data_IF_203357959488
#
_entry.id   IF_203357959488
#
_cell.length_a   1.000
_cell.length_b   1.000
_cell.length_c   1.000
_cell.angle_alpha   90.00
_cell.angle_beta   90.00
_cell.angle_gamma   90.00
#
_symmetry.space_group_name_H-M   'P 1'
#
loop_
_entity.id
_entity.type
_entity.pdbx_description
1 polymer ?
#
# COMPACT_ATOMS: atom_id res chain seq x y z
N UNK A 1 5.50 3.16 -23.25
CA UNK A 1 6.61 2.45 -22.48
C UNK A 1 7.35 2.97 -21.74
N UNK A 2 7.27 4.24 -21.71
CA UNK A 2 8.14 5.31 -20.91
C UNK A 2 8.13 5.48 -19.27
N UNK A 3 6.78 5.21 -18.93
CA UNK A 3 6.24 5.03 -17.54
C UNK A 3 6.33 4.12 -16.75
N UNK A 4 6.10 2.79 -17.26
CA UNK A 4 5.88 1.24 -17.02
C UNK A 4 7.88 1.01 -16.73
N UNK A 5 8.85 1.33 -17.48
CA UNK A 5 10.48 1.72 -16.98
C UNK A 5 10.54 2.16 -15.97
N UNK A 6 9.64 3.38 -15.78
CA UNK A 6 10.44 4.05 -14.32
C UNK A 6 9.38 3.49 -12.94
N UNK A 7 8.32 2.83 -13.47
CA UNK A 7 7.51 2.23 -12.43
C UNK A 7 8.83 0.98 -11.99
N UNK A 8 9.23 0.27 -12.78
CA UNK A 8 10.15 -0.82 -12.55
C UNK A 8 11.49 -0.50 -11.63
N UNK A 9 11.63 1.03 -12.48
CA UNK A 9 13.06 1.53 -11.77
C UNK A 9 12.61 1.68 -9.96
N UNK A 10 11.54 2.04 -10.07
CA UNK A 10 11.34 2.69 -8.39
C UNK A 10 11.38 1.41 -7.72
N UNK A 11 10.34 0.04 -8.35
CA UNK A 11 10.18 -0.55 -7.25
C UNK A 11 11.44 -1.53 -7.13
N UNK A 12 12.33 -1.68 -8.23
CA UNK A 12 13.99 -2.06 -8.00
C UNK A 12 14.75 -1.30 -7.09
N UNK A 13 14.36 0.29 -6.78
CA UNK A 13 14.81 1.14 -5.61
C UNK A 13 14.14 0.99 -4.15
N UNK A 14 13.51 -0.03 -4.00
CA UNK A 14 12.06 0.29 -3.13
C UNK A 14 11.82 1.49 -2.52
N UNK A 15 11.19 2.53 -3.73
CA UNK A 15 10.65 3.50 -3.12
C UNK A 15 9.31 3.83 -3.93
N UNK A 16 8.78 4.06 -2.26
CA UNK A 16 7.15 3.96 -2.54
C UNK A 16 6.32 4.78 -3.53
N UNK A 17 5.70 3.72 -4.34
CA UNK A 17 4.81 4.76 -5.47
C UNK A 17 3.30 4.99 -4.92
N UNK A 18 2.65 6.63 -4.87
CA UNK A 18 1.43 6.79 -4.68
C UNK A 18 0.97 6.74 -6.33
N UNK A 19 -0.43 6.51 -6.00
CA UNK A 19 -1.03 6.96 -7.59
C UNK A 19 -0.92 8.65 -8.00
N UNK A 20 -0.93 9.14 -7.26
CA UNK A 20 -0.19 10.50 -7.00
C UNK A 20 0.85 10.91 -7.87
N UNK A 21 1.98 10.37 -7.76
CA UNK A 21 2.88 10.08 -8.19
C UNK A 21 2.94 10.06 -9.63
N UNK A 22 2.27 8.77 -9.73
CA UNK A 22 2.29 7.73 -10.79
C UNK A 22 1.70 8.87 -12.45
N UNK A 23 0.54 9.31 -11.88
CA UNK A 23 -0.32 10.22 -12.43
C UNK A 23 0.33 11.16 -12.95
N UNK A 24 1.07 12.39 -11.93
CA UNK A 24 1.90 13.21 -12.20
C UNK A 24 2.91 12.83 -13.41
N UNK A 25 3.81 11.97 -13.04
CA UNK A 25 4.83 11.08 -14.28
C UNK A 25 3.97 10.69 -15.20
N UNK A 26 3.04 10.36 -15.56
CA UNK A 26 2.41 10.37 -16.68
C UNK A 26 1.73 11.39 -17.67
N UNK A 27 1.49 12.34 -16.78
CA UNK A 27 1.14 13.92 -17.17
C UNK A 27 2.63 14.54 -18.27
N UNK A 28 3.37 14.60 -16.67
CA UNK A 28 4.66 14.73 -17.28
C UNK A 28 5.51 14.46 -18.47
N UNK A 29 5.45 12.97 -18.83
CA UNK A 29 5.74 12.25 -20.27
C UNK A 29 4.68 12.49 -21.09
N UNK A 30 3.39 12.31 -21.04
CA UNK A 30 2.33 13.04 -22.23
C UNK A 30 3.02 13.86 -22.48
N UNK A 31 3.04 15.57 -22.02
CA UNK A 31 3.46 17.06 -22.37
C UNK A 31 5.16 16.84 -22.91
N UNK A 32 5.83 15.58 -22.68
CA UNK A 32 6.96 15.81 -23.02
C UNK A 32 7.02 14.97 -24.44
N UNK A 33 5.68 14.34 -25.01
CA UNK A 33 5.49 13.54 -25.83
C UNK A 33 4.94 14.31 -27.16
N UNK A 34 3.81 15.57 -26.26
CA UNK A 34 3.34 16.82 -27.07
C UNK A 34 4.02 17.33 -27.53
N UNK A 35 4.61 17.83 -28.47
CA UNK A 35 5.33 18.43 -28.97
C UNK A 35 4.47 19.61 -29.35
N UNK A 36 4.73 20.81 -29.04
CA UNK A 36 3.96 21.97 -29.74
C UNK A 36 3.62 22.13 -31.21
N UNK A 37 2.29 21.59 -31.80
CA UNK A 37 2.23 21.69 -32.41
C UNK A 37 2.14 23.20 -33.14
N UNK A 38 2.95 23.71 -34.01
CA UNK A 38 2.96 24.88 -34.10
C UNK A 38 3.12 24.57 -36.04
N UNK A 39 2.04 25.26 -36.29
CA UNK A 39 1.37 25.35 -38.12
C UNK A 39 1.00 24.16 -38.78
N UNK A 40 -0.28 23.95 -38.74
CA UNK A 40 -0.89 23.97 -39.66
C UNK A 40 -2.22 23.71 -39.31
N UNK A 41 -3.32 24.82 -40.05
CA UNK A 41 -5.16 24.84 -39.82
C UNK A 41 -5.22 23.83 -40.52
N UNK A 42 -6.50 22.69 -39.45
CA UNK A 42 -6.56 21.50 -39.55
C UNK A 42 -7.88 21.29 -38.63
N UNK A 43 -8.81 21.00 -38.27
CA UNK A 43 -9.86 20.76 -37.40
C UNK A 43 -9.70 18.83 -37.04
N UNK A 44 -9.32 19.06 -35.98
CA UNK A 44 -9.39 17.44 -35.36
C UNK A 44 -9.91 17.19 -34.53
N UNK A 45 -10.60 16.42 -34.19
CA UNK A 45 -11.80 16.31 -33.08
C UNK A 45 -10.94 16.26 -31.78
N UNK A 46 -11.39 16.08 -30.70
CA UNK A 46 -11.14 15.68 -29.30
C UNK A 46 -11.47 14.07 -29.17
N UNK A 47 -9.72 13.83 -29.84
CA UNK A 47 -9.17 12.09 -29.41
C UNK A 47 -9.04 12.32 -28.24
N UNK A 48 -9.90 12.36 -26.90
CA UNK A 48 -9.65 11.93 -25.30
C UNK A 48 -9.26 11.01 -25.39
N UNK A 49 -8.16 10.41 -24.68
CA UNK A 49 -7.99 9.16 -24.28
C UNK A 49 -8.67 8.48 -23.12
N UNK A 50 -9.62 7.35 -24.75
CA UNK A 50 -10.64 6.63 -24.14
C UNK A 50 -9.61 5.38 -23.56
N UNK A 51 -8.93 5.69 -22.19
CA UNK A 51 -9.07 4.29 -21.21
C UNK A 51 -10.26 4.55 -20.22
N UNK A 52 -11.37 3.60 -20.52
CA UNK A 52 -12.47 3.92 -19.27
C UNK A 52 -12.02 4.53 -17.97
N UNK A 53 -12.81 5.63 -17.63
CA UNK A 53 -12.65 6.49 -16.69
C UNK A 53 -12.95 5.39 -15.25
N UNK A 54 -13.68 4.09 -15.76
CA UNK A 54 -14.22 3.42 -14.67
C UNK A 54 -12.99 2.44 -14.16
N UNK A 55 -12.21 1.87 -15.01
CA UNK A 55 -10.69 1.86 -14.34
C UNK A 55 -10.07 2.31 -13.20
N UNK A 56 -9.65 3.76 -14.11
CA UNK A 56 -9.22 4.72 -13.04
C UNK A 56 -9.71 5.31 -11.90
N UNK A 57 -11.16 5.08 -11.86
CA UNK A 57 -12.04 5.36 -10.63
C UNK A 57 -11.59 4.77 -9.61
N UNK A 58 -11.92 3.52 -10.20
CA UNK A 58 -11.18 2.29 -9.08
C UNK A 58 -10.44 1.82 -8.77
N UNK A 59 -9.41 2.71 -9.35
CA UNK A 59 -7.74 2.24 -8.55
C UNK A 59 -7.27 3.79 -7.56
N UNK A 60 -8.68 4.88 -7.62
CA UNK A 60 -8.26 6.31 -6.98
C UNK A 60 -9.06 5.48 -5.70
N UNK A 61 -10.27 4.78 -5.19
CA UNK A 61 -10.61 4.40 -4.32
C UNK A 61 -9.99 3.37 -3.73
N UNK A 62 -9.00 2.91 -3.90
CA UNK A 62 -7.78 1.76 -3.06
C UNK A 62 -7.12 3.09 -2.76
N UNK A 63 -6.53 4.05 -3.06
CA UNK A 63 -5.20 4.96 -3.20
C UNK A 63 -5.13 5.37 -1.08
N UNK A 64 -7.32 5.52 -0.41
CA UNK A 64 -7.18 6.07 1.23
C UNK A 64 -7.29 4.61 1.68
N UNK A 65 -5.81 4.06 2.73
CA UNK A 65 -6.20 2.95 2.97
C UNK A 65 -6.73 3.15 4.72
N UNK A 66 -7.81 2.44 4.61
CA UNK A 66 -8.36 2.42 6.07
C UNK A 66 -8.60 1.51 6.86
N UNK A 67 -8.73 1.16 7.95
CA UNK A 67 -9.05 0.07 8.82
C UNK A 67 -9.24 -0.59 8.55
N UNK A 68 -10.28 -0.69 7.67
CA UNK A 68 -11.23 -2.12 6.93
C UNK A 68 -10.38 -2.42 5.40
N UNK A 69 -9.30 -1.67 5.45
CA UNK A 69 -8.70 -2.35 4.22
C UNK A 69 -7.78 -2.90 4.35
N UNK A 70 -6.85 -3.10 6.23
CA UNK A 70 -6.30 -3.83 6.88
C UNK A 70 -6.95 -5.13 7.02
N UNK A 71 -8.38 -5.18 7.94
CA UNK A 71 -8.77 -6.47 7.53
C UNK A 71 -8.84 -6.73 6.51
N UNK A 72 -9.46 -6.43 5.43
CA UNK A 72 -9.47 -7.41 3.95
C UNK A 72 -8.23 -7.52 3.53
N UNK A 73 -7.21 -6.97 4.22
CA UNK A 73 -5.59 -7.40 3.57
C UNK A 73 -5.13 -8.82 4.73
N UNK A 74 -5.50 -8.96 6.27
CA UNK A 74 -5.68 -10.02 6.73
C UNK A 74 -6.28 -10.96 6.22
N UNK A 75 -7.64 -11.03 5.56
CA UNK A 75 -8.47 -11.92 5.68
C UNK A 75 -8.06 -12.31 3.74
N UNK A 76 -7.15 -12.05 3.16
CA UNK A 76 -6.80 -12.03 1.89
C UNK A 76 -5.88 -12.90 1.87
N UNK A 77 -5.35 -13.11 3.02
CA UNK A 77 -4.41 -14.41 2.94
C UNK A 77 -4.88 -15.72 3.03
N UNK A 78 -3.89 -15.94 1.88
CA UNK A 78 -4.56 -17.90 1.95
C UNK A 78 -4.69 -18.38 3.35
N UNK A 79 -6.11 -18.67 3.81
CA UNK A 79 -6.05 -19.19 5.58
C UNK A 79 -5.76 -21.00 4.47
N UNK A 80 -4.30 -20.93 4.85
CA UNK A 80 -3.65 -22.70 5.18
C UNK A 80 -4.31 -23.08 6.48
N UNK A 81 -5.72 -24.00 6.30
CA UNK A 81 -6.13 -24.63 7.26
C UNK A 81 -4.74 -25.94 7.53
N UNK A 82 -3.35 -25.41 8.00
CA UNK A 82 -2.48 -26.46 8.14
C UNK A 82 -2.84 -27.03 10.05
N UNK A 83 -3.30 -28.45 9.78
CA UNK A 83 -3.58 -28.85 11.06
C UNK A 83 -1.85 -29.44 11.40
N UNK A 84 -1.85 -28.85 13.20
CA UNK A 84 -0.93 -28.68 14.05
C UNK A 84 -0.02 -29.86 13.85
N UNK A 85 1.27 -29.78 12.74
CA UNK A 85 2.68 -30.81 13.23
C UNK A 85 4.09 -29.77 13.97
N UNK A 86 4.15 -29.32 14.47
CA UNK A 86 5.95 -29.33 15.16
C UNK A 86 6.57 -28.72 14.59
N UNK A 87 6.91 -27.44 14.29
CA UNK A 87 8.32 -27.04 14.67
C UNK A 87 7.75 -25.39 14.53
N UNK A 88 7.92 -24.93 15.16
CA UNK A 88 7.82 -23.28 15.31
C UNK A 88 8.63 -22.38 14.38
N UNK A 89 8.44 -22.51 13.39
CA UNK A 89 8.85 -21.30 12.83
C UNK A 89 8.47 -19.77 12.98
N UNK A 90 8.36 -18.94 14.29
CA UNK A 90 7.72 -18.26 14.54
C UNK A 90 8.31 -17.13 13.33
N UNK A 91 7.08 -16.89 12.32
CA UNK A 91 6.95 -15.90 11.22
C UNK A 91 6.77 -14.81 11.80
N UNK A 92 7.80 -13.80 11.75
CA UNK A 92 7.77 -12.33 11.97
C UNK A 92 7.21 -11.85 10.25
N UNK A 93 5.91 -11.68 10.49
CA UNK A 93 4.42 -11.21 8.93
C UNK A 93 3.66 -10.49 9.85
N UNK A 94 2.69 -9.80 8.75
CA UNK A 94 1.76 -8.68 8.83
C UNK A 94 0.90 -9.01 10.07
N UNK A 95 0.60 -10.22 9.91
CA UNK A 95 -0.85 -11.25 11.19
C UNK A 95 -0.20 -10.77 12.37
N UNK A 96 1.54 -11.42 12.54
CA UNK A 96 1.88 -11.77 14.14
C UNK A 96 2.27 -10.38 14.56
N UNK A 97 2.50 -9.63 13.55
CA UNK A 97 3.10 -8.48 14.02
C UNK A 97 2.04 -7.13 14.78
N UNK A 98 0.96 -7.52 13.98
CA UNK A 98 -0.57 -6.32 14.12
C UNK A 98 -0.97 -6.86 15.04
N UNK A 99 -1.39 -8.10 15.61
CA UNK A 99 -1.49 -8.92 16.80
C UNK A 99 -0.86 -8.44 17.88
N UNK A 100 0.38 -8.51 17.68
CA UNK A 100 1.60 -7.99 19.43
C UNK A 100 1.04 -7.00 19.47
N UNK A 101 1.28 -6.27 18.71
CA UNK A 101 0.45 -4.59 18.82
C UNK A 101 -0.86 -4.16 19.11
N UNK A 102 -1.48 -5.26 18.54
CA UNK A 102 -2.54 -4.96 19.22
C UNK A 102 -3.08 -5.41 21.03
N UNK A 103 -2.09 -6.34 21.69
CA UNK A 103 -2.18 -6.83 22.47
C UNK A 103 -1.49 -6.04 23.66
N UNK A 104 -0.51 -5.23 22.95
CA UNK A 104 0.21 -3.88 23.72
C UNK A 104 -0.28 -3.13 24.10
N UNK A 105 -1.59 -1.96 23.31
CA UNK A 105 -2.40 -1.57 23.49
C UNK A 105 -3.87 -2.21 24.87
N UNK A 106 -4.04 -3.25 24.87
CA UNK A 106 -5.02 -3.67 25.47
C UNK A 106 -4.67 -3.79 26.94
N UNK A 107 -3.57 -4.27 26.58
CA UNK A 107 -2.25 -4.32 28.10
C UNK A 107 -2.40 -2.50 28.84
N UNK A 108 -1.88 -1.58 27.56
CA UNK A 108 -1.77 0.01 28.42
C UNK A 108 -3.48 0.42 28.92
N UNK A 109 -4.16 0.15 27.91
CA UNK A 109 -5.80 0.25 28.96
C UNK A 109 -6.28 -0.58 29.95
N UNK A 110 -5.90 -1.29 30.49
CA UNK A 110 -6.18 -2.41 31.34
C UNK A 110 -4.87 -1.84 32.59
N UNK A 111 -3.82 -1.08 32.38
CA UNK A 111 -3.51 -0.47 33.28
C UNK A 111 -3.91 1.00 33.67
N UNK A 112 -4.14 1.77 32.39
CA UNK A 112 -4.89 2.99 32.97
C UNK A 112 -6.33 2.80 33.69
N UNK A 113 -7.64 1.99 33.13
CA UNK A 113 -8.59 1.61 33.89
C UNK A 113 -8.55 1.48 35.34
N UNK A 114 -7.42 0.84 35.90
CA UNK A 114 -7.43 -0.12 36.99
C UNK A 114 -6.62 1.05 38.54
N UNK A 115 -6.09 1.78 37.31
CA UNK A 115 -4.94 3.21 38.01
C UNK A 115 -5.34 4.27 37.17
N UNK A 116 -6.41 4.87 37.26
CA UNK A 116 -6.59 6.05 36.70
C UNK A 116 -5.65 7.60 36.18
N UNK A 117 -4.96 8.15 35.58
CA UNK A 117 -3.62 8.64 35.21
C UNK A 117 -2.96 9.16 36.09
N UNK A 118 -2.35 8.20 36.95
CA UNK A 118 -1.38 8.57 37.86
C UNK A 118 0.07 8.14 37.32
N UNK A 119 1.14 8.76 37.77
CA UNK A 119 2.36 8.62 37.09
C UNK A 119 2.83 7.22 36.50
N UNK A 120 2.37 6.49 37.68
CA UNK A 120 3.04 4.90 37.13
C UNK A 120 1.94 4.80 36.02
N UNK A 121 1.23 4.29 35.83
CA UNK A 121 0.63 3.74 34.88
C UNK A 121 0.72 4.85 33.47
N UNK A 122 1.33 5.91 33.63
CA UNK A 122 1.54 6.92 32.20
C UNK A 122 2.76 6.59 31.97
N UNK A 123 3.70 5.96 32.99
CA UNK A 123 5.33 5.74 33.07
C UNK A 123 5.19 4.25 32.30
N UNK A 124 4.31 3.54 32.32
CA UNK A 124 4.27 2.23 32.19
C UNK A 124 3.46 2.35 30.35
N UNK A 125 2.62 3.07 30.09
CA UNK A 125 2.08 3.72 29.36
C UNK A 125 3.06 4.16 27.89
N UNK A 126 4.01 5.04 28.54
CA UNK A 126 5.38 5.52 27.36
C UNK A 126 6.20 4.10 27.47
N UNK A 127 6.23 3.18 28.44
CA UNK A 127 7.70 2.70 28.12
C UNK A 127 7.21 1.34 27.53
N UNK A 128 5.63 0.95 26.95
CA UNK A 128 5.31 0.25 26.32
C UNK A 128 5.42 0.95 24.83
N UNK A 129 5.16 1.95 24.93
CA UNK A 129 4.91 3.11 22.95
C UNK A 129 6.34 2.75 22.66
N UNK A 130 7.34 3.25 23.63
CA UNK A 130 8.96 3.25 23.12
C UNK A 130 9.24 1.72 23.06
N UNK A 131 8.91 0.72 23.98
CA UNK A 131 9.17 -1.08 23.18
C UNK A 131 8.34 -1.20 21.91
N UNK A 132 7.38 -0.36 22.22
CA UNK A 132 6.99 -1.11 20.78
C UNK A 132 7.00 -0.30 19.04
N UNK A 133 8.06 0.62 19.38
CA UNK A 133 8.19 1.51 18.17
C UNK A 133 8.58 0.77 17.05
N UNK A 134 9.60 -0.11 17.12
CA UNK A 134 10.64 -0.93 16.56
C UNK A 134 9.46 -1.83 15.59
N UNK A 135 8.33 -2.42 16.28
CA UNK A 135 7.31 -3.33 15.29
C UNK A 135 6.08 -2.20 14.76
N UNK A 136 6.40 -1.12 15.35
CA UNK A 136 5.10 -0.06 14.46
C UNK A 136 6.19 0.45 13.18
N UNK A 137 7.15 0.70 13.25
CA UNK A 137 8.35 1.08 12.21
C UNK A 137 8.00 -0.06 10.67
N UNK A 138 8.14 -1.55 11.83
CA UNK A 138 7.86 -2.46 10.49
C UNK A 138 6.96 -3.10 9.90
N UNK A 139 5.76 -2.61 10.80
CA UNK A 139 4.80 -2.72 10.53
C UNK A 139 4.20 -1.91 9.29
N UNK A 140 4.59 -0.50 9.29
CA UNK A 140 4.23 0.43 8.35
C UNK A 140 5.38 -0.57 6.72
N UNK A 141 6.09 -1.04 6.76
CA UNK A 141 7.35 -1.22 5.56
C UNK A 141 6.36 -2.83 5.35
N UNK A 142 6.28 -3.12 6.34
CA UNK A 142 5.78 -4.69 5.53
C UNK A 142 4.12 -4.22 4.88
N UNK A 143 3.31 -3.15 5.20
CA UNK A 143 1.99 -2.66 4.80
C UNK A 143 2.66 -1.96 3.43
N UNK A 144 3.57 -0.88 3.07
CA UNK A 144 4.39 -0.47 1.95
C UNK A 144 4.55 -1.44 1.15
N UNK A 145 4.90 -2.47 1.22
CA UNK A 145 5.72 -3.49 0.45
C UNK A 145 4.41 -4.29 -0.12
N UNK A 146 3.10 -4.79 0.88
CA UNK A 146 1.85 -5.48 0.49
C UNK A 146 1.42 -4.44 -0.96
N UNK A 147 1.51 -3.29 -0.27
CA UNK A 147 0.86 -2.51 -1.12
C UNK A 147 1.27 -2.57 -2.56
N UNK A 148 2.53 -2.04 -3.04
CA UNK A 148 3.71 -2.22 -4.09
C UNK A 148 3.26 -3.11 -4.83
N UNK A 149 3.16 -4.70 -4.28
CA UNK A 149 2.79 -6.01 -4.28
C UNK A 149 1.88 -5.92 -5.47
N UNK A 150 0.51 -5.60 -4.90
CA UNK A 150 -0.66 -5.56 -4.90
C UNK A 150 -0.80 -4.69 -5.99
N UNK A 151 -0.36 -3.54 -6.43
CA UNK A 151 -0.02 -2.44 -7.57
C UNK A 151 0.79 -3.22 -8.67
N UNK A 152 1.56 -3.98 -8.41
CA UNK A 152 2.67 -4.73 -9.27
C UNK A 152 1.81 -5.50 -10.37
N UNK A 153 1.61 -5.86 -9.36
CA UNK A 153 0.39 -7.44 -9.54
C UNK A 153 -0.41 -7.17 -10.98
N UNK A 154 -1.40 -6.26 -10.30
CA UNK A 154 -2.12 -5.19 -11.27
C UNK A 154 -1.85 -5.13 -12.76
N UNK A 155 -0.84 -3.88 -12.59
CA UNK A 155 -0.19 -3.63 -13.56
C UNK A 155 0.49 -5.13 -14.83
N UNK A 156 0.89 -5.72 -14.22
CA UNK A 156 1.41 -7.27 -14.82
C UNK A 156 -0.11 -7.85 -15.56
N UNK A 157 -1.09 -7.82 -14.48
CA UNK A 157 -2.47 -8.70 -14.69
C UNK A 157 -2.69 -7.76 -15.90
N UNK A 158 -2.73 -6.45 -16.15
CA UNK A 158 -3.22 -5.16 -17.03
C UNK A 158 -2.81 -5.53 -18.54
N UNK A 159 -0.62 -5.73 -18.09
CA UNK A 159 0.35 -5.96 -19.59
C UNK A 159 -0.31 -7.53 -20.21
N UNK A 160 -0.84 -8.07 -19.23
CA UNK A 160 -1.57 -9.86 -20.09
C UNK A 160 -2.27 -9.78 -20.81
N UNK A 161 -3.65 -8.85 -20.81
CA UNK A 161 -4.66 -8.37 -21.46
C UNK A 161 -4.28 -7.79 -22.73
N UNK A 162 -3.20 -7.00 -22.15
CA UNK A 162 -2.96 -6.29 -23.76
C UNK A 162 -2.36 -6.57 -24.93
N UNK A 163 -1.66 -7.51 -24.25
CA UNK A 163 -0.58 -8.65 -25.45
C UNK A 163 -1.31 -9.42 -26.29
N UNK A 164 -2.80 -10.35 -26.44
CA UNK A 164 -3.58 -10.57 -26.70
C UNK A 164 -4.67 -9.76 -28.05
N UNK A 165 -4.26 -8.82 -28.62
CA UNK A 165 -4.36 -8.20 -29.60
C UNK A 165 -3.59 -8.01 -30.57
#
# INVERSE_FOLDING_TARGET
>A
MALSLWIEDRNQKRVPLSGSMVREKAKRLYVHFKEPADSCSGECTDGGFQTSEGWFNKFKQDEDLTETDLEEMLISQPIEEEASTSTGHLTFNLKSVSEGLRMANELCDFFTNIDPPMERSLIFKTQIANATAAYQYELKELLKTAKQEKITKKIQLIKMFQNFN
#
